data_IF_843028772503
#
_entry.id   IF_843028772503
#
_cell.length_a   1.000
_cell.length_b   1.000
_cell.length_c   1.000
_cell.angle_alpha   90.00
_cell.angle_beta   90.00
_cell.angle_gamma   90.00
#
_symmetry.space_group_name_H-M   'P 1'
#
loop_
_entity.id
_entity.type
_entity.pdbx_description
1 polymer ?
#
# COMPACT_ATOMS: atom_id res chain seq x y z
N UNK A 1 -15.35 48.41 15.52
CA UNK A 1 -14.84 47.36 14.48
C UNK A 1 -14.45 45.75 15.11
N UNK A 2 -15.90 45.30 15.29
CA UNK A 2 -15.30 43.58 16.25
C UNK A 2 -14.79 43.13 15.27
N UNK A 3 -13.29 42.37 15.78
CA UNK A 3 -12.88 41.38 14.64
C UNK A 3 -13.20 40.11 14.80
N UNK A 4 -13.91 39.47 14.39
CA UNK A 4 -14.63 38.16 14.15
C UNK A 4 -13.39 37.21 14.60
N UNK A 5 -13.86 36.75 15.40
CA UNK A 5 -13.00 35.90 16.09
C UNK A 5 -12.99 34.25 14.94
N UNK A 6 -11.72 33.91 14.30
CA UNK A 6 -11.84 32.92 13.43
C UNK A 6 -12.14 31.70 14.18
N UNK A 7 -13.13 30.95 14.02
CA UNK A 7 -14.15 29.84 14.28
C UNK A 7 -12.45 28.45 14.37
N UNK A 8 -12.28 28.26 15.00
CA UNK A 8 -10.74 27.36 15.97
C UNK A 8 -11.80 26.24 14.93
N UNK A 9 -10.89 25.39 13.53
CA UNK A 9 -11.72 24.01 12.58
C UNK A 9 -11.31 23.08 13.72
N UNK A 10 -12.06 22.70 14.37
CA UNK A 10 -11.53 21.09 14.88
C UNK A 10 -10.80 20.06 14.31
N UNK A 11 -9.76 19.75 14.83
CA UNK A 11 -9.05 18.84 13.85
C UNK A 11 -9.20 17.54 14.02
N UNK A 12 -8.89 16.97 12.78
CA UNK A 12 -9.21 15.38 12.24
C UNK A 12 -8.79 14.25 13.69
N UNK A 13 -9.63 13.11 13.63
CA UNK A 13 -9.07 12.24 14.30
C UNK A 13 -7.61 11.85 13.94
N UNK A 14 -7.29 12.06 12.68
CA UNK A 14 -6.18 11.73 12.01
C UNK A 14 -5.18 12.63 12.26
N UNK A 15 -5.26 13.75 12.24
CA UNK A 15 -4.42 15.59 12.60
C UNK A 15 -4.02 15.04 14.22
N UNK A 16 -5.05 14.82 14.78
CA UNK A 16 -5.29 14.40 16.15
C UNK A 16 -3.53 13.56 16.86
N UNK A 17 -4.07 12.19 15.91
CA UNK A 17 -3.21 10.92 15.80
C UNK A 17 -1.65 11.30 15.85
N UNK A 18 -1.45 12.10 14.63
CA UNK A 18 -0.71 12.77 14.00
C UNK A 18 0.14 13.25 14.63
N UNK A 19 -0.60 14.62 15.62
CA UNK A 19 0.68 15.40 16.26
C UNK A 19 0.89 14.67 16.90
N UNK A 20 0.35 13.57 17.74
CA UNK A 20 0.50 13.42 19.15
C UNK A 20 1.81 12.38 19.19
N UNK A 21 1.63 11.58 18.17
CA UNK A 21 2.69 10.60 17.64
C UNK A 21 4.04 11.52 17.43
N UNK A 22 3.71 12.49 16.78
CA UNK A 22 5.19 13.86 16.58
C UNK A 22 5.38 14.03 17.63
N UNK A 23 4.80 13.93 19.08
CA UNK A 23 5.82 14.13 20.59
C UNK A 23 6.60 13.12 20.70
N UNK A 24 6.45 11.72 19.91
CA UNK A 24 7.72 10.64 20.19
C UNK A 24 8.89 10.74 19.83
N UNK A 25 8.51 12.06 18.41
CA UNK A 25 10.13 11.72 17.64
C UNK A 25 11.36 11.78 18.48
N UNK A 26 11.75 12.99 19.10
CA UNK A 26 12.81 12.66 19.85
C UNK A 26 14.00 12.41 19.60
N UNK A 27 14.65 11.32 19.62
CA UNK A 27 16.06 10.70 19.03
C UNK A 27 15.73 9.69 17.96
N UNK A 28 14.68 9.38 18.00
CA UNK A 28 14.80 8.43 17.31
C UNK A 28 14.33 9.12 15.68
N UNK A 29 15.15 7.64 14.74
CA UNK A 29 15.27 7.86 13.19
C UNK A 29 14.01 7.88 13.08
N UNK A 30 13.60 8.34 11.53
CA UNK A 30 12.84 8.64 10.77
C UNK A 30 11.87 6.99 10.84
N UNK A 31 12.08 5.89 10.62
CA UNK A 31 11.87 4.51 10.60
C UNK A 31 11.38 3.74 11.89
N UNK A 32 12.40 4.21 12.87
CA UNK A 32 12.35 3.46 14.64
C UNK A 32 10.86 4.32 14.40
N UNK A 33 10.53 5.63 14.83
CA UNK A 33 9.43 6.92 14.90
C UNK A 33 8.45 6.14 14.55
N UNK A 34 8.41 5.66 12.94
CA UNK A 34 7.37 5.07 12.23
C UNK A 34 6.90 3.89 12.53
N UNK A 35 7.83 2.84 12.67
CA UNK A 35 7.60 1.79 13.58
C UNK A 35 6.74 2.07 14.60
N UNK A 36 7.15 2.75 16.01
CA UNK A 36 6.38 3.05 17.42
C UNK A 36 5.02 3.52 17.28
N UNK A 37 4.88 4.09 16.27
CA UNK A 37 3.60 5.14 16.09
C UNK A 37 2.57 3.74 15.02
N UNK A 38 2.89 3.51 14.47
CA UNK A 38 2.43 2.60 13.63
C UNK A 38 1.99 1.17 14.36
N UNK A 39 3.02 0.65 15.16
CA UNK A 39 2.73 -0.53 16.28
C UNK A 39 1.34 0.37 16.89
N UNK A 40 1.74 1.24 17.91
CA UNK A 40 0.59 2.04 18.50
C UNK A 40 -1.02 1.61 17.95
N UNK A 41 -0.64 2.07 16.34
CA UNK A 41 -2.27 2.51 15.72
C UNK A 41 -2.55 0.91 15.81
N UNK A 42 -1.92 -0.14 15.47
CA UNK A 42 -2.34 -1.68 15.08
C UNK A 42 -2.65 -2.31 16.52
N UNK A 43 -1.69 -2.09 17.61
CA UNK A 43 -2.18 -2.33 18.94
C UNK A 43 -4.06 -2.21 19.62
N UNK A 44 -3.81 -0.88 18.99
CA UNK A 44 -5.52 -0.15 19.83
C UNK A 44 -6.29 -0.64 19.21
N UNK A 45 -6.05 -0.69 17.57
CA UNK A 45 -6.87 -1.35 16.52
C UNK A 45 -7.63 -3.07 17.27
N UNK A 46 -6.17 -3.80 17.49
CA UNK A 46 -6.50 -4.95 18.03
C UNK A 46 -7.60 -4.89 19.06
N UNK A 47 -7.34 -4.12 19.79
CA UNK A 47 -7.70 -4.14 21.71
C UNK A 47 -8.85 -3.56 21.46
N UNK A 48 -9.51 -2.94 20.11
CA UNK A 48 -10.84 -2.48 20.21
C UNK A 48 -11.99 -3.34 19.27
N UNK A 49 -10.73 -3.75 18.26
CA UNK A 49 -12.04 -5.11 17.91
C UNK A 49 -12.19 -6.08 18.98
N UNK A 50 -11.34 -6.66 19.70
CA UNK A 50 -11.09 -7.93 20.26
C UNK A 50 -12.61 -7.24 21.64
N UNK A 51 -12.11 -6.06 22.07
CA UNK A 51 -13.39 -5.43 23.30
C UNK A 51 -14.67 -5.18 22.46
N UNK A 52 -14.78 -5.26 21.83
CA UNK A 52 -16.34 -5.10 20.62
C UNK A 52 -16.78 -6.28 20.45
N UNK A 53 -16.09 -7.78 20.35
CA UNK A 53 -16.47 -8.78 20.31
C UNK A 53 -16.49 -9.44 21.24
N UNK A 54 -15.94 -8.75 22.55
CA UNK A 54 -16.18 -9.69 23.74
C UNK A 54 -17.22 -9.30 24.31
N UNK A 55 -17.98 -7.73 24.64
CA UNK A 55 -19.11 -7.14 24.74
C UNK A 55 -20.27 -7.41 24.18
N UNK A 56 -20.09 -8.08 22.83
CA UNK A 56 -21.21 -8.63 22.13
C UNK A 56 -21.09 -10.40 22.42
N UNK A 57 -20.32 -10.89 23.36
CA UNK A 57 -20.45 -12.54 23.81
C UNK A 57 -21.24 -12.47 25.31
N UNK A 58 -20.40 -11.42 25.64
CA UNK A 58 -21.61 -10.84 27.15
C UNK A 58 -22.88 -10.68 27.06
N UNK A 59 -23.07 -9.64 26.04
CA UNK A 59 -24.68 -9.56 25.76
C UNK A 59 -25.44 -10.53 25.25
N UNK A 60 -24.53 -11.19 24.34
CA UNK A 60 -25.93 -12.47 24.10
C UNK A 60 -25.39 -13.88 25.12
N UNK A 61 -24.63 -13.47 26.72
CA UNK A 61 -24.98 -13.99 27.60
C UNK A 61 -24.85 -15.64 27.87
N UNK A 62 -24.39 -16.66 26.87
CA UNK A 62 -23.97 -17.68 26.52
C UNK A 62 -22.63 -18.52 27.42
N UNK A 63 -21.80 -17.18 28.06
CA UNK A 63 -20.40 -17.90 28.62
C UNK A 63 -19.47 -18.14 27.92
N UNK A 64 -19.82 -17.51 26.42
CA UNK A 64 -18.62 -17.83 25.34
C UNK A 64 -17.07 -16.86 25.18
N UNK A 65 -17.53 -15.55 26.09
CA UNK A 65 -16.30 -14.32 26.00
C UNK A 65 -15.02 -14.38 26.06
N UNK A 66 -14.69 -15.46 26.31
CA UNK A 66 -13.32 -16.26 26.91
C UNK A 66 -12.76 -17.22 26.12
N UNK A 67 -13.73 -17.73 25.28
CA UNK A 67 -13.84 -19.17 24.08
C UNK A 67 -12.87 -18.23 22.58
N UNK A 68 -11.91 -18.88 22.32
CA UNK A 68 -11.02 -18.14 21.38
C UNK A 68 -11.43 -18.39 20.24
N UNK A 69 -12.53 -19.55 20.03
CA UNK A 69 -13.05 -20.26 18.58
C UNK A 69 -13.82 -19.06 17.94
N UNK A 70 -14.24 -18.25 18.98
CA UNK A 70 -15.78 -17.57 18.60
C UNK A 70 -14.93 -15.78 18.28
N UNK A 71 -13.36 -15.64 18.67
CA UNK A 71 -13.18 -14.59 17.98
C UNK A 71 -12.08 -14.61 16.57
N UNK A 72 -11.86 -16.30 16.60
CA UNK A 72 -11.45 -16.36 14.87
C UNK A 72 -12.42 -16.77 13.94
N UNK A 73 -13.48 -17.28 14.49
CA UNK A 73 -14.27 -17.10 13.39
C UNK A 73 -14.65 -15.97 12.63
N UNK A 74 -14.85 -14.71 13.71
CA UNK A 74 -15.16 -13.64 12.80
C UNK A 74 -13.62 -13.13 12.81
N UNK A 75 -12.64 -13.45 12.77
CA UNK A 75 -11.29 -12.87 12.09
C UNK A 75 -10.85 -11.66 13.18
N UNK A 76 -10.94 -11.83 14.53
CA UNK A 76 -10.61 -11.05 15.46
C UNK A 76 -9.42 -11.80 15.84
N UNK A 77 -8.08 -10.53 16.16
CA UNK A 77 -7.31 -11.85 17.07
C UNK A 77 -7.56 -11.30 18.76
N UNK A 78 -7.09 -12.30 19.00
CA UNK A 78 -7.31 -12.97 20.75
C UNK A 78 -6.21 -12.10 21.46
N UNK A 79 -7.01 -11.78 22.66
CA UNK A 79 -5.87 -9.97 23.78
C UNK A 79 -5.64 -10.98 24.78
N UNK A 80 -4.98 -11.82 25.50
CA UNK A 80 -4.80 -12.39 26.29
C UNK A 80 -5.26 -10.55 27.80
N UNK A 81 -5.58 -11.34 29.17
CA UNK A 81 -6.17 -10.87 30.05
C UNK A 81 -5.39 -9.95 30.53
N UNK A 82 -4.03 -10.30 30.64
CA UNK A 82 -3.11 -9.05 30.74
C UNK A 82 -2.20 -7.74 29.51
N UNK A 83 -3.08 -8.19 28.59
CA UNK A 83 -2.27 -7.69 27.43
C UNK A 83 -3.57 -6.83 26.88
N UNK A 84 -4.83 -6.90 27.75
CA UNK A 84 -5.77 -5.75 26.79
C UNK A 84 -5.67 -4.26 27.56
N UNK A 85 -6.63 -3.32 26.72
CA UNK A 85 -5.94 -2.09 26.62
C UNK A 85 -6.16 -1.26 27.98
N UNK A 86 -7.07 -1.64 28.59
CA UNK A 86 -7.28 -1.34 29.42
C UNK A 86 -6.41 -1.90 30.83
N UNK A 87 -5.55 -2.18 30.78
CA UNK A 87 -4.14 -2.78 31.71
C UNK A 87 -2.71 -1.65 31.40
N UNK A 88 -3.09 -1.52 29.84
CA UNK A 88 -2.06 -0.72 29.40
C UNK A 88 -2.37 0.91 29.49
N UNK A 89 -3.30 1.55 29.34
CA UNK A 89 -3.93 2.85 29.89
C UNK A 89 -3.78 3.00 31.20
N UNK A 90 -4.10 2.18 31.95
CA UNK A 90 -4.07 1.97 33.38
C UNK A 90 -2.43 2.40 34.11
N UNK A 91 -1.43 1.78 33.06
CA UNK A 91 -0.04 2.86 33.19
C UNK A 91 0.30 3.12 32.55
N UNK A 92 -0.36 4.45 31.69
CA UNK A 92 0.22 5.26 31.19
C UNK A 92 1.32 6.54 31.69
N UNK A 93 0.71 6.50 32.98
CA UNK A 93 1.95 7.61 33.86
C UNK A 93 3.10 6.73 34.65
N UNK A 94 3.05 5.15 34.12
CA UNK A 94 4.34 4.32 35.17
C UNK A 94 5.68 4.62 33.68
N UNK A 95 6.65 4.66 34.78
CA UNK A 95 7.96 5.00 33.49
C UNK A 95 8.19 3.07 33.19
N UNK A 96 6.96 2.20 33.67
CA UNK A 96 7.59 0.81 32.53
C UNK A 96 6.22 0.70 31.34
N UNK A 97 6.07 1.87 31.22
CA UNK A 97 4.91 1.86 29.91
C UNK A 97 5.34 1.27 28.69
N UNK A 98 6.45 1.42 28.47
CA UNK A 98 7.03 0.75 27.16
C UNK A 98 7.54 -0.86 27.68
N UNK A 99 7.47 -1.10 28.65
CA UNK A 99 7.31 -2.72 29.27
C UNK A 99 6.26 -3.32 29.33
N UNK A 100 5.10 -2.91 29.68
CA UNK A 100 3.93 -3.01 29.32
C UNK A 100 3.05 -3.38 28.00
N UNK A 101 3.95 -2.36 27.04
CA UNK A 101 3.49 -2.26 25.82
C UNK A 101 4.11 -3.41 25.15
N UNK A 102 5.18 -3.32 24.92
CA UNK A 102 6.42 -4.91 24.52
C UNK A 102 5.77 -6.36 25.33
N UNK A 103 5.49 -6.25 26.47
CA UNK A 103 4.91 -7.66 27.12
C UNK A 103 3.39 -7.91 26.43
N UNK A 104 2.51 -6.62 26.21
CA UNK A 104 0.72 -7.14 25.79
C UNK A 104 0.99 -7.27 24.08
N UNK A 105 1.85 -7.34 23.20
CA UNK A 105 2.51 -6.91 22.64
C UNK A 105 3.20 -8.57 21.81
N UNK A 106 3.95 -8.82 23.03
CA UNK A 106 4.80 -10.67 23.18
C UNK A 106 3.61 -11.40 23.38
N UNK A 107 2.58 -11.22 24.21
CA UNK A 107 1.33 -12.14 24.64
C UNK A 107 0.53 -12.23 23.35
N UNK A 108 -0.22 -10.80 22.47
CA UNK A 108 -0.76 -11.20 21.64
C UNK A 108 -0.10 -11.84 20.63
N UNK A 109 1.01 -11.98 20.15
CA UNK A 109 1.72 -12.58 18.90
C UNK A 109 2.38 -14.08 19.66
N UNK A 110 2.08 -14.34 20.63
CA UNK A 110 2.29 -15.80 20.75
C UNK A 110 0.83 -16.26 20.29
N UNK A 111 -0.60 -15.83 21.38
CA UNK A 111 -1.72 -16.37 20.61
C UNK A 111 -1.92 -16.46 19.32
N UNK A 112 -1.40 -15.32 18.80
CA UNK A 112 -2.08 -14.94 17.27
C UNK A 112 -0.83 -15.46 16.41
N UNK A 113 -0.71 -17.03 15.68
CA UNK A 113 0.45 -17.07 15.06
C UNK A 113 0.33 -16.35 14.05
N UNK A 114 -0.23 -15.80 13.10
CA UNK A 114 0.06 -14.52 11.74
C UNK A 114 0.94 -13.41 12.59
N UNK A 115 0.84 -13.39 13.73
CA UNK A 115 1.24 -12.04 14.09
C UNK A 115 2.31 -12.59 15.10
N UNK A 116 3.01 -13.24 15.24
CA UNK A 116 4.20 -13.58 16.11
C UNK A 116 5.55 -13.02 15.46
N UNK A 117 5.67 -12.86 14.17
CA UNK A 117 6.66 -11.81 13.70
C UNK A 117 6.64 -10.48 13.02
N UNK A 118 5.19 -10.41 13.36
CA UNK A 118 4.94 -9.06 13.00
C UNK A 118 5.09 -7.98 13.87
N UNK A 119 4.84 -8.61 14.90
CA UNK A 119 4.49 -7.02 16.16
C UNK A 119 5.54 -6.73 16.68
N UNK A 120 5.52 -5.31 16.65
CA UNK A 120 6.85 -4.65 17.31
C UNK A 120 7.32 -4.80 18.68
N UNK A 121 8.12 -4.65 19.03
CA UNK A 121 9.03 -5.18 19.90
C UNK A 121 9.97 -4.08 21.31
N UNK A 122 9.81 -2.75 20.57
CA UNK A 122 11.16 -1.84 21.06
C UNK A 122 10.66 -0.71 21.73
N UNK A 123 9.57 -0.75 22.26
CA UNK A 123 8.77 0.62 23.65
C UNK A 123 9.71 0.27 24.85
N UNK A 124 10.50 -0.27 25.03
CA UNK A 124 11.26 -0.06 26.64
C UNK A 124 12.70 0.42 26.37
N UNK A 125 12.95 0.62 25.41
CA UNK A 125 14.14 1.36 24.67
C UNK A 125 14.35 2.65 25.63
N UNK A 126 15.66 3.06 26.00
CA UNK A 126 16.05 4.65 26.45
C UNK A 126 16.21 5.47 25.78
N UNK A 127 15.82 5.04 23.99
CA UNK A 127 15.53 6.38 23.62
C UNK A 127 14.12 6.58 23.56
N UNK A 128 13.03 5.95 23.28
CA UNK A 128 11.94 6.50 23.85
C UNK A 128 11.51 7.56 24.95
N UNK A 129 10.76 8.28 24.88
CA UNK A 129 10.24 9.06 25.93
C UNK A 129 8.79 8.40 26.87
N UNK A 130 9.10 7.97 27.88
CA UNK A 130 8.12 7.28 28.40
C UNK A 130 6.45 8.19 28.71
N UNK A 131 7.42 9.74 29.02
CA UNK A 131 5.93 10.68 29.45
C UNK A 131 5.81 10.74 28.30
N UNK A 132 6.07 11.05 26.78
CA UNK A 132 5.55 10.97 25.93
C UNK A 132 4.66 9.94 25.65
N UNK A 133 5.16 8.82 25.42
CA UNK A 133 4.28 7.48 25.17
C UNK A 133 3.26 7.73 25.67
N UNK A 134 3.22 7.85 27.06
CA UNK A 134 2.07 7.93 27.87
C UNK A 134 1.10 8.64 27.84
N UNK A 135 1.27 9.89 27.58
CA UNK A 135 0.60 11.09 26.70
C UNK A 135 -0.06 10.52 25.43
N UNK A 136 0.81 9.80 24.49
CA UNK A 136 -0.38 8.88 23.48
C UNK A 136 -1.59 8.14 23.55
N UNK A 137 -0.50 6.98 24.41
CA UNK A 137 -1.61 6.25 24.95
C UNK A 137 -3.04 6.69 25.41
N UNK A 138 -3.04 7.79 26.42
CA UNK A 138 -3.99 8.66 26.72
C UNK A 138 -5.14 8.81 25.73
N UNK A 139 -4.02 9.49 24.90
CA UNK A 139 -4.86 10.18 23.38
C UNK A 139 -6.08 8.56 22.72
N UNK A 140 -4.94 7.92 22.65
CA UNK A 140 -5.39 6.54 22.16
C UNK A 140 -7.07 5.80 22.49
N UNK A 141 -6.83 6.37 24.14
CA UNK A 141 -7.66 5.47 25.38
C UNK A 141 -9.01 6.48 25.16
N UNK A 142 -8.77 8.07 25.10
CA UNK A 142 -10.37 9.15 25.00
C UNK A 142 -10.32 8.79 23.94
N UNK A 143 -10.06 8.65 22.33
CA UNK A 143 -10.45 8.52 21.10
C UNK A 143 -11.72 6.68 21.28
N UNK A 144 -12.89 7.60 20.93
CA UNK A 144 -14.20 6.90 20.41
C UNK A 144 -13.73 6.45 18.76
N UNK A 145 -13.25 5.14 18.91
CA UNK A 145 -13.25 5.02 17.36
C UNK A 145 -14.48 4.44 16.81
N UNK A 146 -15.49 3.52 17.63
CA UNK A 146 -16.73 3.38 17.20
C UNK A 146 -17.85 4.66 17.08
N UNK A 147 -17.63 5.74 17.35
CA UNK A 147 -18.64 6.70 17.67
C UNK A 147 -19.30 6.88 16.31
N UNK A 148 -18.78 6.90 15.29
CA UNK A 148 -19.40 6.55 13.87
C UNK A 148 -19.89 5.66 13.03
N UNK A 149 -19.46 4.54 13.50
CA UNK A 149 -20.07 3.17 12.87
C UNK A 149 -18.92 2.85 11.57
N UNK A 150 -18.11 3.67 11.71
CA UNK A 150 -16.69 3.61 10.65
C UNK A 150 -16.06 2.70 11.37
N UNK A 151 -15.64 2.20 12.56
CA UNK A 151 -14.47 1.85 13.57
C UNK A 151 -13.75 0.91 12.41
N UNK A 152 -13.54 -0.07 11.44
CA UNK A 152 -12.49 -1.06 10.98
C UNK A 152 -11.75 0.40 9.37
N UNK A 153 -12.64 1.11 9.27
CA UNK A 153 -12.39 2.06 8.23
C UNK A 153 -11.79 3.16 8.68
N UNK A 154 -11.57 3.63 10.14
CA UNK A 154 -11.04 4.86 10.74
C UNK A 154 -9.79 4.09 11.21
N UNK A 155 -9.38 2.92 11.02
CA UNK A 155 -8.49 2.31 11.61
C UNK A 155 -7.17 2.16 10.52
N UNK A 156 -8.15 2.01 9.05
CA UNK A 156 -7.73 1.93 8.16
C UNK A 156 -6.69 3.28 7.52
N UNK A 157 -8.30 4.30 7.80
CA UNK A 157 -7.68 5.66 7.31
C UNK A 157 -6.05 5.89 8.02
N UNK A 158 -6.50 6.34 9.40
CA UNK A 158 -5.49 6.80 10.41
C UNK A 158 -4.13 6.33 9.84
N UNK A 159 -4.21 4.04 9.78
CA UNK A 159 -2.86 3.93 9.32
C UNK A 159 -2.06 4.25 8.18
N UNK A 160 -3.21 4.44 6.98
CA UNK A 160 -3.04 5.05 5.59
C UNK A 160 -2.53 6.34 5.92
N UNK A 161 -2.79 7.32 6.43
CA UNK A 161 -2.42 8.69 7.12
C UNK A 161 -1.48 8.68 7.52
N UNK A 162 -1.30 7.78 8.32
CA UNK A 162 0.66 7.60 9.33
C UNK A 162 1.25 7.92 8.34
N UNK A 163 1.16 6.74 7.43
CA UNK A 163 2.16 6.18 6.38
C UNK A 163 2.64 7.13 5.26
N UNK A 164 1.42 8.00 4.58
CA UNK A 164 1.86 9.05 3.69
C UNK A 164 2.36 10.15 4.28
N UNK A 165 2.19 10.60 5.88
CA UNK A 165 3.00 11.74 6.56
C UNK A 165 4.74 11.04 6.39
N UNK A 166 4.87 9.99 7.07
CA UNK A 166 5.76 9.45 7.28
C UNK A 166 6.99 9.33 5.62
N UNK A 167 6.47 9.46 4.50
CA UNK A 167 6.32 9.19 3.38
C UNK A 167 6.95 10.79 2.85
N UNK A 168 6.37 11.70 2.82
CA UNK A 168 6.47 12.67 3.07
C UNK A 168 7.47 13.50 3.74
N UNK A 169 7.93 12.96 4.85
CA UNK A 169 8.98 13.54 5.27
C UNK A 169 10.02 12.71 6.07
N UNK A 170 10.60 11.67 4.95
CA UNK A 170 11.33 10.81 5.01
C UNK A 170 12.30 11.48 3.38
N UNK A 171 13.20 12.21 4.04
CA UNK A 171 14.07 12.70 2.50
C UNK A 171 14.68 10.79 2.50
N UNK A 172 13.98 10.69 0.96
CA UNK A 172 14.20 8.74 0.62
C UNK A 172 15.78 8.64 0.93
N UNK A 173 16.61 8.68 1.67
CA UNK A 173 17.83 7.85 1.30
C UNK A 173 17.63 6.05 1.57
N UNK A 174 16.61 5.49 0.98
CA UNK A 174 16.71 3.70 0.97
C UNK A 174 15.99 3.60 0.03
N UNK A 175 15.24 4.35 -0.69
CA UNK A 175 14.31 3.67 -1.83
C UNK A 175 13.13 3.17 -1.78
N UNK A 176 12.17 3.51 -0.74
CA UNK A 176 11.58 3.04 -0.16
C UNK A 176 10.30 4.24 0.04
N UNK A 177 9.75 4.17 -1.76
CA UNK A 177 8.44 4.70 -2.01
C UNK A 177 7.03 4.73 -1.68
N UNK A 178 6.37 5.24 -0.69
CA UNK A 178 5.36 4.93 -0.59
C UNK A 178 4.59 5.51 -2.45
N UNK A 179 3.67 4.33 -3.11
CA UNK A 179 3.06 4.80 -3.94
C UNK A 179 1.19 5.56 -3.83
N UNK A 180 1.67 6.55 -4.46
CA UNK A 180 0.62 7.69 -4.64
C UNK A 180 -0.48 6.38 -4.93
N UNK A 181 -1.52 7.20 -4.27
CA UNK A 181 -2.96 6.23 -4.23
C UNK A 181 -3.65 6.48 -6.06
N UNK A 182 -3.53 7.19 -6.61
CA UNK A 182 -3.96 8.22 -7.97
C UNK A 182 -3.34 6.80 -9.06
N UNK A 183 -2.13 6.62 -8.85
CA UNK A 183 -1.05 5.79 -9.44
C UNK A 183 -1.41 4.20 -9.45
N UNK A 184 -2.17 3.94 -7.81
CA UNK A 184 -2.65 2.38 -7.64
C UNK A 184 -3.90 2.28 -8.51
N UNK A 185 -4.74 3.50 -7.79
CA UNK A 185 -5.84 2.70 -8.43
C UNK A 185 -6.15 3.05 -10.25
N UNK A 186 -5.50 3.84 -10.89
CA UNK A 186 -4.91 3.54 -12.31
C UNK A 186 -4.72 2.52 -12.94
N UNK A 187 -3.96 1.64 -12.18
CA UNK A 187 -3.75 0.26 -11.82
C UNK A 187 -4.40 -0.75 -11.68
N UNK A 188 -5.22 -0.30 -10.62
CA UNK A 188 -6.60 -1.40 -10.50
C UNK A 188 -7.74 -1.39 -11.74
N UNK A 189 -7.88 0.02 -11.70
CA UNK A 189 -8.96 0.07 -12.49
C UNK A 189 -8.58 -0.26 -14.14
N UNK A 190 -7.72 0.18 -14.53
CA UNK A 190 -7.16 -0.91 -15.80
C UNK A 190 -6.96 -2.53 -15.78
N UNK A 191 -6.43 -2.93 -14.16
CA UNK A 191 -6.67 -4.38 -14.99
C UNK A 191 -7.84 -5.18 -14.00
N UNK A 192 -8.65 -4.57 -13.23
CA UNK A 192 -9.64 -4.80 -12.98
C UNK A 192 -9.67 -6.50 -11.53
N UNK A 193 -9.02 -6.25 -11.15
CA UNK A 193 -8.61 -7.93 -10.44
C UNK A 193 -9.42 -8.16 -9.53
N UNK A 194 -10.85 -8.49 -10.29
CA UNK A 194 -12.08 -8.99 -9.44
C UNK A 194 -12.24 -10.58 -8.84
N UNK A 195 -11.24 -11.36 -9.60
CA UNK A 195 -10.76 -12.89 -8.42
C UNK A 195 -9.62 -13.21 -9.32
N UNK A 196 -9.01 -13.94 -8.32
CA UNK A 196 -7.70 -15.06 -9.02
C UNK A 196 -6.54 -14.44 -7.94
N UNK A 197 -5.70 -14.61 -8.65
CA UNK A 197 -4.03 -14.09 -7.75
C UNK A 197 -3.52 -13.32 -7.82
N UNK A 198 -3.54 -12.57 -7.63
CA UNK A 198 -2.62 -10.92 -7.06
C UNK A 198 -1.69 -10.91 -6.32
N UNK A 199 -0.59 -10.43 -6.76
CA UNK A 199 1.10 -10.57 -6.79
C UNK A 199 1.57 -9.09 -6.71
N UNK A 200 2.47 -8.91 -5.65
CA UNK A 200 3.39 -8.12 -5.76
C UNK A 200 4.67 -8.02 -5.27
N UNK A 201 6.06 -8.16 -6.00
CA UNK A 201 7.15 -8.56 -5.98
C UNK A 201 8.39 -7.34 -5.16
N UNK A 202 7.68 -6.30 -4.84
CA UNK A 202 7.96 -5.70 -4.09
C UNK A 202 7.01 -4.53 -3.59
N UNK A 203 6.22 -5.41 -2.45
CA UNK A 203 4.96 -4.98 -2.23
C UNK A 203 4.65 -3.48 -0.96
N UNK A 204 5.96 -3.34 -0.68
CA UNK A 204 6.42 -2.14 0.48
C UNK A 204 5.17 -2.42 1.77
N UNK A 205 4.61 -1.01 1.78
CA UNK A 205 3.39 -1.33 2.84
C UNK A 205 2.16 -2.13 2.64
N UNK A 206 1.96 -2.70 1.70
CA UNK A 206 0.87 -3.10 0.92
C UNK A 206 -0.41 -2.64 0.17
N UNK A 207 -0.02 -1.29 -0.18
CA UNK A 207 -0.80 -0.29 -0.59
C UNK A 207 -1.45 -0.61 -1.84
N UNK A 208 -1.01 -1.86 -3.17
CA UNK A 208 -1.75 -2.19 -3.91
C UNK A 208 -2.72 -3.01 -3.72
N UNK A 209 -2.38 -3.85 -2.74
CA UNK A 209 -3.76 -5.21 -2.11
C UNK A 209 -4.65 -4.26 -1.56
N UNK A 210 -4.61 -3.24 -0.54
CA UNK A 210 -5.50 -2.39 -0.29
C UNK A 210 -6.46 -1.62 -1.43
N UNK A 211 -5.78 -1.33 -2.08
CA UNK A 211 -6.52 -0.43 -3.20
C UNK A 211 -7.25 -1.57 -3.94
N UNK A 212 -6.55 -2.93 -4.76
CA UNK A 212 -7.67 -3.74 -4.57
C UNK A 212 -8.44 -4.73 -4.20
N UNK A 213 -8.50 -4.65 -2.87
CA UNK A 213 -9.63 -5.05 -2.36
C UNK A 213 -10.93 -3.50 -2.61
N UNK A 214 -10.19 -2.57 -2.06
CA UNK A 214 -11.44 -1.24 -2.04
C UNK A 214 -12.02 -1.40 -3.22
N UNK A 215 -11.39 -1.42 -4.62
CA UNK A 215 -12.18 -1.36 -5.70
C UNK A 215 -12.98 -2.99 -5.89
N UNK A 216 -12.53 -4.03 -5.72
CA UNK A 216 -13.51 -5.44 -5.26
C UNK A 216 -14.53 -4.82 -4.50
N UNK A 217 -14.87 -4.86 -3.60
CA UNK A 217 -15.63 -3.98 -2.33
C UNK A 217 -16.92 -2.86 -3.29
N UNK A 218 -16.03 -2.00 -3.88
CA UNK A 218 -16.92 -0.83 -4.66
C UNK A 218 -17.61 -1.53 -6.06
N UNK A 219 -16.99 -2.19 -6.45
CA UNK A 219 -18.08 -2.97 -7.43
C UNK A 219 -18.75 -4.48 -6.76
N UNK A 220 -18.98 -4.41 -5.71
CA UNK A 220 -19.76 -5.33 -5.05
C UNK A 220 -19.40 -6.93 -5.65
N UNK A 221 -17.85 -6.89 -5.84
CA UNK A 221 -17.19 -8.19 -5.96
C UNK A 221 -16.84 -9.04 -4.67
N UNK A 222 -16.58 -10.38 -4.86
CA UNK A 222 -16.43 -11.23 -3.40
C UNK A 222 -14.52 -11.34 -3.10
N UNK A 223 -14.28 -10.53 -2.33
CA UNK A 223 -12.84 -10.39 -1.56
C UNK A 223 -12.75 -12.04 -1.05
N UNK A 224 -13.56 -12.68 -0.90
CA UNK A 224 -13.13 -14.40 -1.19
C UNK A 224 -12.62 -14.76 -2.26
N UNK A 225 -12.21 -14.16 -3.27
CA UNK A 225 -12.61 -15.01 -4.74
C UNK A 225 -10.64 -14.06 -4.84
N UNK A 226 -10.10 -13.31 -4.19
CA UNK A 226 -9.06 -12.80 -4.35
C UNK A 226 -8.29 -13.27 -3.26
N UNK A 227 -6.41 -13.57 -4.10
CA UNK A 227 -5.49 -14.47 -3.01
C UNK A 227 -4.63 -13.59 -3.19
N UNK A 228 -4.38 -12.84 -2.18
CA UNK A 228 -2.50 -11.29 -2.03
C UNK A 228 -1.56 -12.33 -2.17
N UNK A 229 -0.60 -12.11 -2.62
CA UNK A 229 0.08 -12.93 -2.75
C UNK A 229 1.85 -11.43 -2.71
N UNK A 230 2.54 -11.41 -1.59
CA UNK A 230 3.60 -10.16 -1.81
C UNK A 230 4.85 -11.03 -1.42
N UNK A 231 5.70 -9.98 -1.76
CA UNK A 231 7.13 -10.00 -1.28
C UNK A 231 7.60 -8.52 -0.38
N UNK A 232 8.32 -8.69 -0.06
CA UNK A 232 8.74 -7.14 0.77
C UNK A 232 10.25 -7.43 1.32
N UNK A 233 11.65 -6.63 0.77
CA UNK A 233 12.86 -7.00 1.09
C UNK A 233 13.11 -6.41 2.73
N UNK A 234 12.59 -5.25 3.11
CA UNK A 234 12.87 -4.50 4.54
C UNK A 234 12.31 -5.43 5.32
N UNK A 235 12.97 -5.81 6.45
CA UNK A 235 12.21 -6.14 7.54
C UNK A 235 10.79 -5.57 7.98
N UNK A 236 11.07 -4.42 8.23
CA UNK A 236 10.20 -3.13 8.73
C UNK A 236 9.02 -2.88 8.14
N UNK A 237 8.93 -2.99 6.43
CA UNK A 237 8.26 -2.45 5.74
C UNK A 237 7.57 -3.88 5.50
N UNK A 238 7.67 -5.10 5.36
CA UNK A 238 7.05 -6.20 5.46
C UNK A 238 6.02 -6.30 6.73
N UNK A 239 6.86 -6.38 7.95
CA UNK A 239 5.56 -5.66 9.27
C UNK A 239 4.40 -4.76 8.93
N UNK A 240 4.87 -3.69 8.28
CA UNK A 240 4.24 -2.84 8.08
C UNK A 240 2.88 -3.46 7.12
N UNK A 241 3.50 -3.98 6.19
CA UNK A 241 2.65 -4.90 4.92
C UNK A 241 1.01 -5.39 5.85
N UNK A 242 1.90 -6.87 6.64
CA UNK A 242 0.88 -7.23 7.07
C UNK A 242 -0.07 -6.70 7.89
N UNK A 243 0.61 -5.65 8.99
CA UNK A 243 -0.07 -4.91 9.89
C UNK A 243 -1.51 -4.33 9.40
N UNK A 244 -1.00 -3.37 8.30
CA UNK A 244 -1.84 -2.66 6.98
C UNK A 244 -2.93 -3.46 6.26
N UNK A 245 -2.71 -5.08 6.42
CA UNK A 245 -3.62 -5.95 5.52
C UNK A 245 -4.58 -6.47 6.70
N UNK A 246 -3.99 -6.88 8.12
CA UNK A 246 -4.69 -7.33 9.00
C UNK A 246 -5.67 -6.06 9.60
N UNK A 247 -5.50 -4.97 9.56
CA UNK A 247 -6.73 -3.92 10.12
C UNK A 247 -7.67 -3.97 8.98
N UNK A 248 -7.33 -4.29 7.50
CA UNK A 248 -8.54 -4.43 6.69
C UNK A 248 -8.79 -5.76 6.77
N UNK A 249 -8.58 -6.94 7.36
CA UNK A 249 -9.56 -7.78 7.37
C UNK A 249 -8.72 -8.72 6.14
N UNK A 250 -7.47 -8.40 5.34
CA UNK A 250 -6.98 -9.30 4.36
C UNK A 250 -6.38 -10.20 4.65
N UNK A 251 -6.48 -11.38 4.46
CA UNK A 251 -5.11 -12.60 4.06
C UNK A 251 -4.14 -12.28 3.08
N UNK A 252 -3.41 -12.60 3.24
CA UNK A 252 -1.94 -12.48 2.41
C UNK A 252 -0.54 -13.38 2.63
N UNK A 253 -0.63 -14.05 1.57
CA UNK A 253 0.75 -14.77 1.73
C UNK A 253 1.77 -13.91 1.25
N UNK A 254 2.48 -12.81 2.47
CA UNK A 254 4.03 -12.35 2.35
C UNK A 254 5.23 -13.09 2.06
N UNK A 255 5.14 -14.05 2.14
CA UNK A 255 6.31 -15.36 2.35
C UNK A 255 6.47 -15.76 3.95
N UNK A 256 7.21 -16.37 4.53
CA UNK A 256 7.64 -16.82 5.39
C UNK A 256 8.49 -16.10 6.31
N UNK A 257 9.04 -14.79 5.72
CA UNK A 257 10.21 -13.44 5.83
C UNK A 257 9.92 -12.30 4.82
N UNK A 258 10.55 -11.78 5.52
CA UNK A 258 11.09 -10.84 4.51
C UNK A 258 12.24 -11.44 3.27
N UNK A 259 12.41 -10.70 2.30
CA UNK A 259 13.81 -11.66 0.96
C UNK A 259 13.49 -10.91 0.29
N UNK A 260 14.81 -10.53 -0.66
CA UNK A 260 15.01 -10.25 -1.85
C UNK A 260 14.44 -11.16 -3.09
N UNK A 261 13.32 -9.96 -3.78
CA UNK A 261 13.16 -11.00 -4.85
C UNK A 261 13.48 -11.35 -6.15
N UNK A 262 14.61 -11.46 -6.00
CA UNK A 262 15.82 -11.75 -7.06
C UNK A 262 16.18 -12.57 -6.74
N UNK A 263 16.82 -12.62 -5.21
CA UNK A 263 17.72 -13.64 -5.34
C UNK A 263 17.20 -14.72 -4.00
N UNK A 264 16.51 -14.55 -3.37
CA UNK A 264 15.21 -15.47 -2.41
C UNK A 264 13.87 -15.29 -2.81
N UNK A 265 13.78 -15.40 -3.86
CA UNK A 265 11.97 -15.37 -4.23
C UNK A 265 11.74 -16.73 -3.58
N UNK A 266 10.10 -16.25 -3.04
CA UNK A 266 9.37 -16.48 -1.84
C UNK A 266 8.30 -17.43 -2.57
N UNK A 267 8.28 -17.04 -3.61
CA UNK A 267 7.04 -17.21 -4.90
C UNK A 267 7.60 -18.17 -6.34
N UNK A 268 8.51 -18.86 -6.05
CA UNK A 268 9.49 -19.17 -6.84
C UNK A 268 8.80 -19.75 -8.25
N UNK A 269 7.74 -20.73 -7.54
CA UNK A 269 6.79 -21.90 -8.50
C UNK A 269 5.42 -21.55 -8.68
N UNK A 270 5.43 -20.08 -8.39
CA UNK A 270 4.12 -19.51 -8.29
C UNK A 270 3.58 -18.88 -9.76
N UNK A 271 1.90 -18.62 -10.03
CA UNK A 271 1.88 -18.02 -11.31
C UNK A 271 0.48 -17.41 -10.64
N UNK A 272 0.78 -16.33 -11.02
CA UNK A 272 -0.54 -15.20 -11.03
C UNK A 272 -1.06 -14.49 -12.34
N UNK A 273 -2.12 -14.43 -11.62
CA UNK A 273 -3.68 -13.45 -12.87
C UNK A 273 -3.35 -12.26 -13.08
N UNK A 274 -3.01 -11.52 -11.79
CA UNK A 274 -2.81 -9.94 -11.78
C UNK A 274 -1.01 -10.03 -10.99
N UNK A 275 -0.85 -8.81 -11.79
CA UNK A 275 1.16 -8.51 -11.07
C UNK A 275 0.68 -6.89 -11.04
N UNK A 276 0.86 -6.40 -9.60
CA UNK A 276 0.76 -4.80 -9.92
C UNK A 276 1.76 -4.77 -8.85
N UNK A 277 3.10 -3.65 -8.90
CA UNK A 277 4.39 -3.41 -8.49
C UNK A 277 4.67 -1.91 -9.01
N UNK A 278 5.40 -1.36 -7.66
CA UNK A 278 6.09 -0.52 -7.82
C UNK A 278 7.28 -0.24 -7.08
N UNK A 279 8.28 -1.07 -8.15
CA UNK A 279 9.21 -1.30 -7.45
C UNK A 279 10.57 -0.70 -7.54
N UNK A 280 11.51 -0.66 -6.97
CA UNK A 280 13.32 0.68 -6.47
C UNK A 280 13.59 0.92 -8.21
N UNK A 281 13.16 2.06 -8.40
CA UNK A 281 13.66 2.71 -9.49
C UNK A 281 15.32 3.03 -9.53
N UNK A 282 15.46 2.51 -10.83
CA UNK A 282 17.00 2.10 -11.71
C UNK A 282 17.99 1.84 -10.59
N UNK A 283 17.49 0.54 -9.56
CA UNK A 283 18.31 -0.23 -8.79
C UNK A 283 19.76 -0.57 -9.26
N UNK A 284 20.66 -0.14 -8.94
CA UNK A 284 22.70 -0.85 -8.99
C UNK A 284 22.35 -2.02 -7.99
N UNK A 285 23.22 -2.90 -8.01
CA UNK A 285 23.46 -3.80 -7.37
C UNK A 285 22.32 -5.07 -6.47
N UNK A 286 21.73 -5.28 -7.59
CA UNK A 286 20.55 -5.83 -7.67
C UNK A 286 20.71 -7.38 -7.68
N UNK A 287 22.12 -7.75 -7.03
CA UNK A 287 22.99 -9.09 -7.87
C UNK A 287 22.88 -10.02 -9.04
N UNK A 288 23.24 -9.24 -10.09
CA UNK A 288 23.12 -9.63 -11.50
C UNK A 288 23.97 -10.34 -11.89
N UNK A 289 25.04 -10.80 -11.22
CA UNK A 289 26.35 -11.46 -11.43
C UNK A 289 25.86 -12.95 -10.82
N UNK A 290 25.26 -13.00 -9.92
CA UNK A 290 25.04 -14.51 -8.93
C UNK A 290 23.53 -14.61 -9.73
N UNK A 291 23.04 -13.63 -11.02
CA UNK A 291 22.05 -14.28 -11.54
C UNK A 291 21.84 -14.14 -13.29
N UNK A 292 23.22 -14.16 -13.55
CA UNK A 292 23.28 -14.49 -15.17
C UNK A 292 22.61 -15.51 -15.96
N UNK A 293 22.60 -16.65 -15.65
CA UNK A 293 22.34 -18.31 -15.64
C UNK A 293 20.77 -18.42 -15.55
N UNK A 294 19.67 -16.61 -14.83
CA UNK A 294 18.89 -17.29 -14.35
C UNK A 294 17.76 -17.39 -15.51
N UNK A 295 16.61 -18.26 -15.03
CA UNK A 295 15.67 -19.20 -15.89
C UNK A 295 14.67 -17.75 -16.40
N UNK A 296 14.76 -16.83 -15.70
CA UNK A 296 13.83 -15.45 -15.73
C UNK A 296 13.98 -14.98 -16.74
N UNK A 297 15.26 -14.64 -17.49
CA UNK A 297 15.75 -13.47 -18.59
C UNK A 297 16.07 -14.29 -19.45
N UNK A 298 14.25 -14.58 -20.21
CA UNK A 298 14.00 -15.27 -21.32
C UNK A 298 14.72 -14.11 -22.70
N UNK A 299 14.15 -12.78 -22.24
CA UNK A 299 14.27 -11.81 -22.98
C UNK A 299 15.56 -11.05 -23.10
N UNK A 300 16.25 -11.80 -22.53
CA UNK A 300 18.09 -11.34 -22.31
C UNK A 300 18.55 -11.30 -20.68
N UNK A 301 19.98 -10.70 -20.73
CA UNK A 301 20.24 -10.81 -19.42
C UNK A 301 20.34 -9.11 -19.22
N UNK A 302 19.41 -8.93 -17.72
CA UNK A 302 19.72 -7.33 -17.67
C UNK A 302 21.20 -6.88 -16.91
N UNK A 303 20.91 -5.31 -17.60
CA UNK A 303 22.37 -5.25 -16.89
C UNK A 303 22.70 -4.55 -15.43
N UNK A 304 23.53 -5.08 -14.91
CA UNK A 304 23.86 -4.82 -13.46
C UNK A 304 23.40 -3.51 -12.87
N UNK A 305 23.73 -2.38 -13.96
CA UNK A 305 23.81 -1.41 -13.10
C UNK A 305 21.91 -0.81 -13.30
N UNK A 306 21.07 -1.38 -13.80
CA UNK A 306 20.00 -0.65 -13.23
C UNK A 306 18.99 -2.11 -13.46
N UNK A 307 18.01 -2.80 -12.61
CA UNK A 307 16.92 -3.33 -12.78
C UNK A 307 15.62 -3.63 -13.41
N UNK A 308 15.57 -2.55 -13.62
CA UNK A 308 14.39 -2.38 -14.53
C UNK A 308 13.63 -3.19 -15.11
N UNK A 309 14.43 -3.98 -16.23
CA UNK A 309 14.18 -5.34 -16.53
C UNK A 309 14.39 -6.09 -16.18
N UNK A 310 15.13 -6.12 -15.09
CA UNK A 310 15.12 -7.86 -14.26
C UNK A 310 13.85 -7.47 -13.76
N UNK A 311 13.12 -6.76 -13.49
CA UNK A 311 11.73 -6.49 -12.71
C UNK A 311 10.48 -6.88 -13.60
N UNK A 312 10.89 -6.07 -14.51
CA UNK A 312 9.77 -6.68 -15.99
C UNK A 312 10.07 -8.21 -15.98
N UNK A 313 11.15 -8.67 -16.42
CA UNK A 313 11.47 -10.60 -16.96
C UNK A 313 10.81 -11.04 -15.30
N UNK A 314 11.23 -10.64 -14.40
CA UNK A 314 10.16 -10.84 -13.02
C UNK A 314 9.44 -11.51 -12.97
N UNK A 315 8.61 -10.22 -13.77
CA UNK A 315 7.39 -10.62 -13.04
C UNK A 315 6.66 -10.94 -14.73
N UNK A 316 7.12 -11.04 -15.90
CA UNK A 316 6.53 -11.71 -16.60
C UNK A 316 7.09 -13.44 -16.50
N UNK A 317 7.58 -13.87 -15.82
CA UNK A 317 8.45 -14.79 -15.11
C UNK A 317 7.32 -15.63 -14.16
N UNK A 318 6.64 -14.92 -13.67
CA UNK A 318 5.70 -15.08 -12.64
C UNK A 318 4.16 -15.14 -13.47
N UNK A 319 3.67 -14.55 -14.28
CA UNK A 319 2.04 -14.34 -15.06
C UNK A 319 1.76 -16.13 -15.34
N UNK A 320 0.92 -15.73 -15.34
CA UNK A 320 -0.70 -16.91 -15.56
C UNK A 320 0.02 -16.77 -17.14
N UNK A 321 -1.25 -17.83 -17.89
CA UNK A 321 -0.86 -17.94 -19.21
C UNK A 321 -2.29 -16.82 -19.96
N UNK A 322 -2.76 -16.62 -18.86
CA UNK A 322 -4.00 -15.36 -19.04
C UNK A 322 -3.34 -14.19 -18.54
N UNK A 323 -2.23 -14.18 -17.63
CA UNK A 323 -2.25 -12.97 -16.67
C UNK A 323 -1.87 -11.31 -17.55
N UNK A 324 -2.28 -10.11 -16.60
CA UNK A 324 -1.81 -8.68 -16.64
C UNK A 324 -0.95 -8.39 -15.96
N UNK A 325 0.34 -7.77 -16.12
CA UNK A 325 0.83 -6.97 -15.37
C UNK A 325 0.15 -5.39 -15.48
N UNK A 326 0.80 -4.31 -14.24
CA UNK A 326 0.83 -2.79 -14.35
C UNK A 326 2.17 -2.79 -13.51
N UNK A 327 2.99 -1.94 -14.14
CA UNK A 327 4.12 -1.87 -13.39
C UNK A 327 4.68 -0.07 -13.47
N UNK A 328 4.88 -0.23 -12.34
CA UNK A 328 5.96 1.64 -12.19
C UNK A 328 6.98 1.72 -12.38
N UNK A 329 7.21 2.63 -13.53
CA UNK A 329 8.88 2.32 -14.01
C UNK A 329 9.03 4.10 -13.82
N UNK A 330 10.87 4.15 -13.80
CA UNK A 330 11.40 5.62 -14.58
C UNK A 330 10.98 5.88 -15.74
N UNK A 331 10.50 6.74 -16.72
CA UNK A 331 10.34 7.27 -18.00
C UNK A 331 11.60 6.90 -18.90
N UNK A 332 12.94 6.66 -18.65
CA UNK A 332 14.34 6.03 -18.91
C UNK A 332 13.72 5.14 -19.64
N UNK A 333 13.01 4.30 -18.70
CA UNK A 333 12.72 2.82 -19.12
C UNK A 333 12.21 2.86 -20.28
N UNK A 334 11.69 3.62 -21.13
CA UNK A 334 11.08 4.00 -22.48
C UNK A 334 11.92 4.11 -23.47
N UNK A 335 13.36 4.41 -23.30
CA UNK A 335 14.21 4.95 -24.20
C UNK A 335 15.11 4.77 -23.94
N UNK A 336 15.80 3.70 -22.66
CA UNK A 336 17.15 3.51 -22.30
C UNK A 336 17.64 2.48 -23.65
N UNK A 337 18.93 2.67 -23.83
CA UNK A 337 19.52 1.37 -24.57
C UNK A 337 20.48 0.69 -24.05
N UNK A 338 20.90 1.49 -22.50
CA UNK A 338 22.24 0.90 -22.29
C UNK A 338 22.38 -0.60 -21.47
N UNK A 339 23.45 -1.13 -21.77
CA UNK A 339 23.28 -2.57 -21.08
C UNK A 339 22.53 -3.53 -21.71
N UNK A 340 21.99 -3.63 -23.03
CA UNK A 340 21.16 -4.26 -23.74
C UNK A 340 19.56 -3.93 -23.34
N UNK A 341 19.24 -2.86 -22.63
CA UNK A 341 17.72 -2.48 -21.73
C UNK A 341 17.14 -2.59 -23.46
N UNK A 342 17.80 -2.41 -24.55
CA UNK A 342 16.76 -1.49 -25.81
C UNK A 342 16.40 -2.62 -26.37
N UNK A 343 17.59 -3.83 -26.59
CA UNK A 343 17.47 -5.09 -26.99
C UNK A 343 16.28 -5.86 -26.40
N UNK A 344 16.79 -6.22 -24.67
CA UNK A 344 15.76 -6.56 -24.14
C UNK A 344 13.87 -5.90 -24.57
N UNK A 345 13.68 -4.64 -24.30
CA UNK A 345 12.09 -3.92 -24.75
C UNK A 345 11.75 -4.69 -26.15
N UNK A 346 12.91 -4.34 -27.12
CA UNK A 346 12.22 -5.16 -28.02
C UNK A 346 11.45 -6.71 -28.33
N UNK A 347 12.69 -7.32 -28.08
CA UNK A 347 11.79 -8.55 -27.89
C UNK A 347 10.75 -9.00 -26.89
N UNK A 348 10.44 -8.00 -25.70
CA UNK A 348 9.42 -7.80 -25.45
C UNK A 348 8.12 -7.91 -25.86
N UNK A 349 8.25 -6.77 -26.64
CA UNK A 349 7.33 -5.98 -27.77
C UNK A 349 6.80 -7.27 -29.08
N UNK A 350 8.56 -7.58 -29.48
CA UNK A 350 7.93 -8.80 -30.32
C UNK A 350 6.94 -10.17 -29.90
N UNK A 351 7.48 -9.98 -28.29
CA UNK A 351 6.73 -11.98 -27.90
C UNK A 351 5.20 -11.36 -27.52
N UNK A 352 4.63 -10.00 -28.22
CA UNK A 352 3.71 -9.21 -27.89
C UNK A 352 3.24 -8.84 -26.66
N UNK A 353 3.93 -9.46 -25.54
CA UNK A 353 3.55 -8.90 -24.21
C UNK A 353 2.98 -7.59 -23.84
N UNK A 354 3.60 -6.29 -24.53
CA UNK A 354 3.31 -4.84 -23.72
C UNK A 354 1.71 -4.54 -24.75
N UNK A 355 1.08 -4.20 -23.74
CA UNK A 355 -0.34 -4.48 -23.95
C UNK A 355 -0.93 -2.51 -24.33
N UNK A 356 0.17 -1.77 -23.39
CA UNK A 356 0.07 -0.72 -23.13
C UNK A 356 1.30 0.15 -22.55
N UNK A 357 1.07 2.01 -22.62
CA UNK A 357 1.97 2.13 -21.90
C UNK A 357 1.45 3.56 -21.59
N UNK A 358 1.20 4.33 -20.38
CA UNK A 358 0.77 5.39 -19.64
C UNK A 358 1.34 6.40 -19.34
N UNK A 359 2.29 7.36 -19.63
CA UNK A 359 3.21 8.47 -18.83
C UNK A 359 2.16 9.49 -18.01
N UNK A 360 2.85 9.15 -17.01
CA UNK A 360 2.54 9.98 -15.94
C UNK A 360 2.59 11.79 -16.23
N UNK A 361 2.10 12.32 -15.00
CA UNK A 361 2.04 13.76 -14.93
C UNK A 361 3.46 13.54 -13.71
N UNK A 362 4.25 14.58 -13.50
CA UNK A 362 5.43 14.87 -13.31
C UNK A 362 4.55 15.02 -11.59
N UNK A 363 5.29 15.21 -10.53
CA UNK A 363 5.04 15.41 -9.10
C UNK A 363 3.65 14.95 -8.39
N UNK A 364 3.92 13.59 -8.71
CA UNK A 364 3.09 12.69 -8.00
C UNK A 364 3.17 12.26 -6.70
N UNK A 365 4.94 11.85 -6.81
CA UNK A 365 5.14 11.12 -5.62
C UNK A 365 5.52 12.34 -4.99
N UNK A 366 5.45 12.29 -3.26
CA UNK A 366 6.24 13.07 -2.27
C UNK A 366 7.17 13.66 -2.54
N UNK A 367 8.15 13.02 -2.31
CA UNK A 367 9.83 13.24 -2.52
C UNK A 367 10.69 12.85 -3.87
N UNK A 368 9.76 12.63 -4.57
CA UNK A 368 10.60 12.02 -5.63
C UNK A 368 10.22 12.84 -7.28
N UNK A 369 10.56 13.86 -7.67
CA UNK A 369 10.50 14.68 -8.90
C UNK A 369 10.63 13.67 -10.21
N UNK A 370 10.79 12.69 -10.26
CA UNK A 370 11.29 11.85 -11.40
C UNK A 370 9.86 11.48 -11.81
N UNK A 371 9.90 11.36 -13.49
CA UNK A 371 8.72 11.03 -13.85
C UNK A 371 8.43 9.55 -14.41
N UNK A 372 7.23 9.50 -14.41
CA UNK A 372 6.93 7.78 -14.06
C UNK A 372 6.04 7.70 -15.30
N UNK A 373 6.06 6.20 -15.65
CA UNK A 373 4.90 5.68 -16.72
C UNK A 373 4.75 4.41 -16.13
N UNK A 374 3.43 3.99 -16.67
CA UNK A 374 2.85 2.28 -16.49
C UNK A 374 3.21 1.98 -17.35
N UNK A 375 3.46 0.57 -17.08
CA UNK A 375 3.81 -0.57 -18.29
C UNK A 375 2.60 -1.38 -18.12
N UNK A 376 1.97 -1.43 -19.24
CA UNK A 376 0.51 -2.85 -18.90
C UNK A 376 1.31 -3.90 -20.12
N UNK A 377 1.69 -5.14 -19.13
CA UNK A 377 1.47 -5.97 -19.89
C UNK A 377 0.24 -7.19 -19.86
N UNK A 378 -0.27 -8.18 -20.97
CA UNK A 378 -0.71 -9.20 -21.36
C UNK A 378 -0.54 -10.09 -22.13
N UNK A 379 -0.51 -11.50 -21.31
CA UNK A 379 -0.72 -12.61 -22.36
C UNK A 379 -1.61 -13.12 -22.86
N UNK A 380 -2.68 -11.99 -22.76
CA UNK A 380 -3.56 -12.59 -24.06
C UNK A 380 -4.39 -11.46 -24.34
N UNK A 381 -3.38 -10.73 -25.21
CA UNK A 381 -4.24 -9.57 -25.87
C UNK A 381 -5.07 -9.84 -26.75
N UNK A 382 -6.06 -8.84 -26.41
CA UNK A 382 -7.19 -8.82 -27.53
C UNK A 382 -6.77 -8.35 -29.17
N UNK A 383 -5.59 -7.17 -29.05
CA UNK A 383 -5.38 -6.48 -29.97
C UNK A 383 -3.85 -7.14 -30.63
N UNK A 384 -3.71 -8.52 -30.71
CA UNK A 384 -2.20 -8.85 -31.31
C UNK A 384 -2.01 -7.99 -31.96
N UNK A 385 -0.29 -7.80 -31.79
CA UNK A 385 0.60 -6.81 -32.46
C UNK A 385 0.42 -5.28 -32.13
N UNK A 386 -0.59 -5.06 -31.56
CA UNK A 386 -0.99 -3.47 -31.50
C UNK A 386 -0.37 -3.00 -29.67
N UNK A 387 0.22 -1.71 -29.51
CA UNK A 387 0.06 -1.49 -28.33
C UNK A 387 -0.47 0.12 -28.01
N UNK A 388 -0.75 0.33 -27.01
CA UNK A 388 -1.80 1.60 -26.57
C UNK A 388 -0.87 2.64 -25.96
N UNK A 389 -0.55 3.89 -26.29
CA UNK A 389 -0.20 4.50 -25.81
C UNK A 389 -1.19 5.93 -25.07
N UNK A 390 -0.69 6.16 -24.15
CA UNK A 390 -1.53 7.49 -23.53
C UNK A 390 -0.45 8.40 -22.91
N UNK A 391 -0.99 9.49 -22.98
CA UNK A 391 -0.51 10.37 -22.74
C UNK A 391 -0.68 11.53 -21.74
N UNK A 392 -0.98 11.09 -20.39
CA UNK A 392 -1.40 11.71 -18.78
C UNK A 392 -1.20 12.67 -18.73
N UNK A 393 0.52 12.74 -19.11
CA UNK A 393 1.36 14.29 -18.53
C UNK A 393 0.90 15.22 -18.28
N UNK A 394 -0.16 15.83 -18.96
CA UNK A 394 -0.69 17.35 -18.63
C UNK A 394 -2.57 16.97 -17.77
N UNK A 395 -2.37 15.74 -17.70
CA UNK A 395 -3.91 15.32 -16.27
C UNK A 395 -3.50 15.92 -14.82
N UNK A 396 -4.05 15.36 -14.13
CA UNK A 396 -4.03 15.93 -12.63
C UNK A 396 -3.82 17.54 -12.71
N UNK A 397 -4.43 18.16 -10.91
CA UNK A 397 -4.02 19.08 -10.51
C UNK A 397 -3.38 19.42 -9.36
N UNK A 398 -2.43 20.25 -9.18
CA UNK A 398 -2.00 20.68 -7.73
C UNK A 398 -2.32 20.73 -6.62
N UNK A 399 -2.74 20.01 -5.62
CA UNK A 399 -3.02 20.01 -4.36
C UNK A 399 -2.46 20.70 -3.24
N UNK A 400 -0.83 21.41 -3.62
CA UNK A 400 -0.08 21.90 -3.12
C UNK A 400 1.07 22.68 -3.92
N UNK A 401 2.47 23.15 -3.35
CA UNK A 401 2.83 23.94 -4.30
C UNK A 401 3.95 22.69 -4.84
N UNK A 402 4.07 21.60 -4.51
CA UNK A 402 4.70 20.13 -5.27
C UNK A 402 4.38 19.40 -5.08
N UNK A 403 3.02 18.87 -4.57
CA UNK A 403 2.44 17.88 -5.42
C UNK A 403 1.42 17.74 -6.03
N UNK A 404 1.04 16.78 -6.82
CA UNK A 404 0.05 17.08 -8.41
C UNK A 404 -0.67 15.65 -7.18
N UNK A 405 -2.15 15.62 -7.70
CA UNK A 405 -2.65 14.29 -8.08
C UNK A 405 -3.55 14.36 -8.71
N UNK A 406 -3.83 12.99 -10.02
CA UNK A 406 -4.82 12.18 -10.73
C UNK A 406 -6.59 12.33 -9.89
N UNK A 407 -7.42 13.34 -10.56
CA UNK A 407 -9.08 13.27 -10.35
C UNK A 407 -9.05 11.61 -10.41
N UNK A 408 -10.20 11.32 -9.55
CA UNK A 408 -10.48 10.22 -9.19
C UNK A 408 -12.15 10.00 -8.67
N UNK A 409 -13.09 9.18 -9.07
CA UNK A 409 -14.25 9.15 -9.06
C UNK A 409 -14.43 9.02 -6.97
N UNK A 410 -13.42 8.58 -6.15
CA UNK A 410 -12.77 8.15 -4.80
C UNK A 410 -12.01 9.08 -4.33
N UNK A 411 -11.04 9.63 -5.17
CA UNK A 411 -10.05 10.57 -4.07
C UNK A 411 -11.05 11.85 -4.35
N UNK A 412 -11.57 12.13 -4.29
CA UNK A 412 -12.86 13.45 -4.03
C UNK A 412 -13.09 13.69 -3.06
N UNK A 413 -12.59 12.56 -1.92
CA UNK A 413 -12.82 12.57 -0.54
C UNK A 413 -11.47 12.25 0.56
N UNK A 414 -10.60 11.69 0.36
CA UNK A 414 -9.58 11.20 0.68
C UNK A 414 -8.85 11.82 1.22
N UNK A 415 -8.08 13.28 0.67
CA UNK A 415 -6.70 13.65 0.60
C UNK A 415 -6.97 14.90 0.40
N UNK A 416 -7.82 15.72 0.12
CA UNK A 416 -8.00 17.16 0.36
C UNK A 416 -9.32 17.73 1.55
N UNK A 417 -9.11 18.38 2.04
CA UNK A 417 -10.30 19.55 2.59
C UNK A 417 -10.82 19.83 1.31
N UNK A 418 -11.96 19.95 1.07
CA UNK A 418 -12.46 19.71 -0.20
C UNK A 418 -13.21 19.83 -1.17
N UNK A 419 -14.15 20.52 -0.08
CA UNK A 419 -15.49 21.13 -1.21
C UNK A 419 -15.63 22.33 -1.58
N UNK A 420 -14.10 22.60 -1.72
CA UNK A 420 -13.64 23.65 -2.74
C UNK A 420 -12.59 23.41 -3.33
N UNK A 421 -12.72 22.44 -3.99
CA UNK A 421 -11.34 21.77 -5.39
C UNK A 421 -12.42 21.25 -6.58
N UNK A 422 -12.09 22.04 -7.51
CA UNK A 422 -13.25 21.94 -8.94
C UNK A 422 -13.28 20.43 -9.38
N UNK A 423 -12.76 19.37 -9.32
CA UNK A 423 -12.49 17.98 -9.49
C UNK A 423 -13.29 17.54 -8.31
N UNK A 424 -13.82 18.38 -6.75
CA UNK A 424 -14.97 17.60 -6.36
C UNK A 424 -16.61 17.64 -6.55
N UNK A 425 -16.44 18.21 -8.15
CA UNK A 425 -17.93 18.55 -8.59
C UNK A 425 -17.64 17.73 -10.06
N UNK A 426 -16.97 17.12 -10.72
CA UNK A 426 -16.74 16.47 -11.72
C UNK A 426 -17.31 15.09 -11.65
N UNK A 427 -18.19 14.94 -13.20
CA UNK A 427 -18.47 13.23 -12.57
C UNK A 427 -17.87 12.65 -12.52
N UNK A 428 -18.07 11.15 -12.47
CA UNK A 428 -17.05 10.17 -12.00
C UNK A 428 -16.28 9.67 -13.57
N UNK A 429 -16.74 9.46 -14.56
CA UNK A 429 -16.62 9.59 -15.44
C UNK A 429 -15.41 10.21 -16.60
N UNK A 430 -15.81 11.86 -15.99
CA UNK A 430 -14.53 13.25 -16.42
C UNK A 430 -13.33 12.72 -15.83
N UNK A 431 -13.57 11.81 -14.12
CA UNK A 431 -12.55 11.90 -13.51
C UNK A 431 -11.09 11.57 -14.81
N UNK A 432 -9.94 11.74 -13.85
CA UNK A 432 -8.78 11.78 -14.44
C UNK A 432 -8.25 9.70 -15.07
N UNK A 433 -8.24 9.60 -13.65
CA UNK A 433 -7.88 7.50 -13.80
C UNK A 433 -9.17 7.43 -14.67
N UNK A 434 -10.57 7.53 -14.61
CA UNK A 434 -11.57 6.81 -15.40
C UNK A 434 -11.66 6.85 -16.63
N UNK A 435 -11.47 8.37 -17.05
CA UNK A 435 -10.73 8.51 -18.25
C UNK A 435 -9.66 7.37 -19.20
N UNK A 436 -8.66 7.22 -18.19
CA UNK A 436 -7.32 6.50 -18.39
C UNK A 436 -7.69 4.83 -18.72
N UNK A 437 -8.83 4.56 -17.94
CA UNK A 437 -9.19 2.82 -17.43
C UNK A 437 -10.55 3.17 -19.27
N UNK A 438 -11.04 4.26 -19.11
CA UNK A 438 -12.13 4.23 -20.16
C UNK A 438 -11.54 4.03 -21.74
N UNK A 439 -9.77 4.78 -21.59
CA UNK A 439 -9.16 4.66 -23.03
C UNK A 439 -9.09 2.85 -23.27
N UNK A 440 -8.53 2.26 -22.24
CA UNK A 440 -8.41 0.76 -22.45
C UNK A 440 -9.50 -0.10 -22.17
N UNK A 441 -10.20 0.00 -21.81
CA UNK A 441 -11.63 -0.68 -22.00
C UNK A 441 -12.19 -0.61 -23.33
N UNK A 442 -11.85 0.99 -24.37
CA UNK A 442 -12.52 1.20 -25.66
C UNK A 442 -10.78 0.50 -26.80
N UNK A 443 -9.85 0.60 -25.69
CA UNK A 443 -8.93 -0.28 -27.30
C UNK A 443 -9.44 -1.78 -26.50
N UNK A 444 -9.73 -2.70 -25.59
CA UNK A 444 -9.73 -4.01 -25.40
C UNK A 444 -11.14 -4.20 -26.77
N UNK A 445 -11.73 -3.45 -26.56
CA UNK A 445 -13.47 -3.28 -27.48
C UNK A 445 -12.64 -3.01 -28.60
N UNK A 446 -11.97 -2.57 -29.09
CA UNK A 446 -11.56 -2.65 -30.09
C UNK A 446 -12.04 -1.29 -31.09
N UNK A 447 -12.83 -0.51 -30.03
CA UNK A 447 -13.86 0.84 -30.31
C UNK A 447 -12.30 1.98 -30.11
N UNK A 448 -11.52 1.80 -29.78
CA UNK A 448 -10.71 3.23 -29.49
C UNK A 448 -10.26 4.11 -30.27
N UNK A 449 -10.84 5.66 -30.79
CA UNK A 449 -10.40 6.02 -31.36
C UNK A 449 -8.78 6.69 -31.49
N UNK A 450 -7.87 7.07 -32.19
CA UNK A 450 -6.89 7.72 -31.68
C UNK A 450 -7.12 9.34 -31.51
N UNK A 451 -7.10 9.71 -29.95
CA UNK A 451 -7.46 11.18 -29.62
C UNK A 451 -5.89 12.09 -29.51
N UNK A 452 -5.60 13.21 -30.30
CA UNK A 452 -4.40 14.08 -30.40
C UNK A 452 -4.51 14.36 -28.91
N UNK A 453 -3.02 14.07 -28.55
CA UNK A 453 -2.55 14.73 -27.10
C UNK A 453 -3.03 13.83 -26.11
N UNK A 454 -3.98 12.91 -26.23
CA UNK A 454 -4.29 12.31 -24.88
C UNK A 454 -3.79 10.49 -25.30
N UNK A 455 -4.37 10.06 -26.51
CA UNK A 455 -4.22 8.53 -26.76
C UNK A 455 -3.94 8.42 -28.33
N UNK A 456 -3.05 7.21 -28.62
CA UNK A 456 -2.79 6.38 -29.71
C UNK A 456 -2.54 4.88 -29.83
N UNK A 457 -2.60 4.20 -30.46
CA UNK A 457 -3.17 2.91 -30.93
C UNK A 457 -1.34 2.45 -31.71
N UNK A 458 -0.68 2.49 -31.72
CA UNK A 458 0.41 1.63 -32.81
C UNK A 458 0.78 0.71 -32.67
#
# INVERSE_FOLDING_TARGET
MAKKAKAVKEKSIEDRIWDSANKLRGNLTASEYQNVVLGLVFLKYISDCFDKRYNELVEEGEGFEEDHDEYTAENVFWVPQDARWKNIASMAHSPKIGQVIDHALEEIGKENPKLKKVMPNNYSRPEIDKIRLGEVVEIFDNMDMHAHGEGIDLFGRVYEYCLQNFAAETQSSGGEFYTPSCIVRTIVEVLQPFEGRVYDPACGSGGMFVQSAKFVQQHQGNLRKVNIFGQEFNANTWKMAHMNLAIRGLDADLGESWGDSFGDDKHANEKFDFIMANPPFNMSEWGARRLSDDVRWKYGVPPESNANYAWIQHMVHHLSPTGRIGLVLANGSLTTTTGGEGEIRKRLIEADLVEGIVAMPNQLFYNVSIPVCVWFFNRKKKNPGKVLFIDARSMGMMVDRTHRELSDDQCRYDTVKKEDKPWAKLPAEECDVQRIAAAFRAYEAGTLEDVKGFCKVA
#
